data_IF_294638223354
#
_entry.id   IF_294638223354
#
_cell.length_a   1.000
_cell.length_b   1.000
_cell.length_c   1.000
_cell.angle_alpha   90.00
_cell.angle_beta   90.00
_cell.angle_gamma   90.00
#
_symmetry.space_group_name_H-M   'P 1'
#
loop_
_entity.id
_entity.type
_entity.pdbx_description
1 polymer ?
#
# COMPACT_ATOMS: atom_id res chain seq x y z
N UNK A 1 9.74 -12.32 50.23
CA UNK A 1 9.87 -12.62 49.15
C UNK A 1 10.97 -13.88 48.91
N UNK A 2 10.28 -14.69 48.18
CA UNK A 2 11.16 -16.41 47.94
C UNK A 2 12.83 -15.58 47.15
N UNK A 3 13.63 -16.11 46.85
CA UNK A 3 14.07 -15.67 45.67
C UNK A 3 13.75 -16.52 44.60
N UNK A 4 13.23 -17.28 44.82
CA UNK A 4 12.40 -18.17 43.55
C UNK A 4 11.44 -16.95 42.84
N UNK A 5 10.52 -16.68 43.57
CA UNK A 5 9.60 -15.12 43.29
C UNK A 5 10.34 -14.16 42.35
N UNK A 6 11.58 -13.82 43.37
CA UNK A 6 12.71 -12.82 42.58
C UNK A 6 12.79 -13.41 41.26
N UNK A 7 13.64 -14.54 40.75
CA UNK A 7 14.21 -15.04 39.51
C UNK A 7 12.82 -15.30 38.49
N UNK A 8 11.63 -15.91 39.01
CA UNK A 8 10.56 -15.77 37.99
C UNK A 8 9.94 -14.43 37.48
N UNK A 9 10.26 -13.48 38.24
CA UNK A 9 9.37 -12.09 38.05
C UNK A 9 10.87 -11.38 36.91
N UNK A 10 12.22 -11.54 36.91
CA UNK A 10 12.94 -11.43 36.38
C UNK A 10 12.66 -12.24 34.88
N UNK A 11 12.26 -13.60 34.84
CA UNK A 11 12.38 -13.58 34.09
C UNK A 11 11.28 -13.15 32.87
N UNK A 12 9.97 -13.24 34.18
CA UNK A 12 8.85 -12.68 32.99
C UNK A 12 8.95 -11.76 31.91
N UNK A 13 9.67 -10.58 32.97
CA UNK A 13 10.38 -9.32 32.76
C UNK A 13 11.18 -9.32 31.61
N UNK A 14 11.99 -9.86 31.42
CA UNK A 14 12.61 -9.98 29.95
C UNK A 14 12.31 -10.91 28.85
N UNK A 15 11.37 -11.49 29.09
CA UNK A 15 10.55 -12.43 27.98
C UNK A 15 9.62 -11.29 27.50
N UNK A 16 9.30 -10.49 28.52
CA UNK A 16 7.92 -9.68 28.13
C UNK A 16 9.17 -8.18 27.12
N UNK A 17 10.25 -7.43 27.74
CA UNK A 17 11.17 -7.01 26.87
C UNK A 17 11.69 -7.03 25.45
N UNK A 18 11.87 -8.91 25.64
CA UNK A 18 12.47 -9.07 24.04
C UNK A 18 11.15 -9.41 22.92
N UNK A 19 10.30 -9.45 23.57
CA UNK A 19 8.69 -9.57 22.65
C UNK A 19 8.57 -8.18 22.27
N UNK A 20 8.99 -7.08 22.91
CA UNK A 20 8.25 -5.86 22.71
C UNK A 20 9.04 -5.06 21.91
N UNK A 21 11.11 -6.16 22.17
CA UNK A 21 11.97 -5.62 21.18
C UNK A 21 11.48 -6.15 20.03
N UNK A 22 11.57 -7.50 19.42
CA UNK A 22 10.83 -8.00 18.56
C UNK A 22 9.87 -7.34 17.74
N UNK A 23 8.89 -6.92 18.41
CA UNK A 23 7.64 -5.81 17.10
C UNK A 23 8.17 -4.72 17.08
N UNK A 24 9.23 -4.07 18.30
CA UNK A 24 9.59 -2.99 17.51
C UNK A 24 10.48 -3.14 16.22
N UNK A 25 11.44 -4.01 15.89
CA UNK A 25 12.10 -4.24 15.18
C UNK A 25 11.32 -4.63 13.78
N UNK A 26 10.65 -5.40 14.20
CA UNK A 26 9.41 -5.60 13.02
C UNK A 26 8.94 -4.43 11.85
N UNK A 27 8.43 -3.41 12.98
CA UNK A 27 7.61 -2.57 12.93
C UNK A 27 8.92 -1.39 11.85
N UNK A 28 9.91 -1.35 12.29
CA UNK A 28 11.28 -0.61 11.73
C UNK A 28 11.23 -1.20 10.40
N UNK A 29 11.33 -2.48 10.25
CA UNK A 29 11.72 -3.41 9.04
C UNK A 29 10.66 -2.73 7.69
N UNK A 30 9.79 -2.43 8.44
CA UNK A 30 8.60 -2.33 7.25
C UNK A 30 9.06 -0.52 7.06
N UNK A 31 9.49 -0.20 7.57
CA UNK A 31 9.67 1.46 7.10
C UNK A 31 10.69 1.61 6.31
N UNK A 32 11.81 0.67 6.82
CA UNK A 32 12.66 0.42 5.24
C UNK A 32 12.80 0.09 4.28
N UNK A 33 10.96 -0.39 3.58
CA UNK A 33 11.13 -1.45 3.07
C UNK A 33 11.33 -0.47 2.24
N UNK A 34 11.60 -0.47 1.31
CA UNK A 34 11.71 0.22 -0.33
C UNK A 34 10.97 -0.84 -1.76
N UNK A 35 10.19 -0.57 -2.18
CA UNK A 35 9.48 -0.93 -3.45
C UNK A 35 9.81 -0.46 -4.93
N UNK A 36 9.33 -1.25 -5.48
CA UNK A 36 9.74 -0.50 -7.26
C UNK A 36 9.16 -0.54 -7.72
N UNK A 37 8.33 -0.33 -8.85
CA UNK A 37 7.15 -0.04 -9.85
C UNK A 37 7.29 -0.81 -10.90
N UNK A 38 7.22 -1.51 -11.15
CA UNK A 38 7.84 -2.99 -11.85
C UNK A 38 7.63 -2.14 -13.47
N UNK A 39 8.30 -2.59 -14.13
CA UNK A 39 8.73 -1.92 -15.74
C UNK A 39 7.78 -1.71 -16.36
N UNK A 40 7.15 -2.90 -16.38
CA UNK A 40 5.20 -3.25 -17.28
C UNK A 40 4.43 -2.44 -16.54
N UNK A 41 4.32 -2.40 -15.23
CA UNK A 41 3.45 -1.08 -14.71
C UNK A 41 3.82 0.17 -14.93
N UNK A 42 5.00 0.40 -15.20
CA UNK A 42 5.79 1.54 -15.79
C UNK A 42 4.97 1.90 -17.50
N UNK A 43 5.02 1.05 -17.76
CA UNK A 43 4.62 1.17 -19.13
C UNK A 43 3.35 1.35 -19.20
N UNK A 44 2.55 0.57 -18.77
CA UNK A 44 0.87 0.89 -18.50
C UNK A 44 0.66 2.64 -18.22
N UNK A 45 2.05 2.89 -17.35
CA UNK A 45 1.49 3.99 -16.40
C UNK A 45 1.69 5.65 -17.45
N UNK A 46 2.80 4.78 -18.51
CA UNK A 46 2.08 5.84 -19.87
C UNK A 46 1.40 6.42 -20.81
N UNK A 47 0.48 5.22 -20.71
CA UNK A 47 -0.71 5.39 -21.16
C UNK A 47 -2.04 5.82 -20.34
N UNK A 48 -1.83 6.14 -19.42
CA UNK A 48 -3.35 7.00 -18.23
C UNK A 48 -3.56 8.15 -18.83
N UNK A 49 -4.39 7.99 -18.48
CA UNK A 49 -4.79 9.95 -18.17
C UNK A 49 -3.85 10.56 -17.75
N UNK A 50 -3.70 12.07 -17.92
CA UNK A 50 -2.89 13.11 -17.39
C UNK A 50 -4.00 13.48 -15.76
N UNK A 51 -3.04 13.79 -14.98
CA UNK A 51 -3.87 14.74 -14.01
C UNK A 51 -4.89 16.04 -14.23
N UNK A 52 -5.78 15.43 -15.44
CA UNK A 52 -6.68 16.86 -15.91
C UNK A 52 -7.92 16.46 -14.76
N UNK A 53 -8.46 15.58 -14.25
CA UNK A 53 -9.39 15.47 -12.86
C UNK A 53 -8.81 14.64 -11.87
N UNK A 54 -8.93 14.70 -11.03
CA UNK A 54 -8.79 13.91 -9.57
C UNK A 54 -9.21 12.88 -9.64
N UNK A 55 -8.74 11.60 -9.85
CA UNK A 55 -8.89 10.24 -9.89
C UNK A 55 -9.33 9.90 -11.31
N UNK A 56 -9.19 10.32 -11.97
CA UNK A 56 -9.32 9.99 -13.07
C UNK A 56 -8.70 8.97 -13.90
N UNK A 57 -7.64 8.28 -13.46
CA UNK A 57 -6.85 7.12 -13.68
C UNK A 57 -7.82 5.68 -13.29
N UNK A 58 -8.48 6.36 -12.18
CA UNK A 58 -8.88 4.99 -11.19
C UNK A 58 -9.58 3.62 -11.79
N UNK A 59 -10.44 4.19 -12.79
CA UNK A 59 -10.95 3.23 -13.51
C UNK A 59 -9.90 2.24 -14.52
N UNK A 60 -9.21 3.11 -15.20
CA UNK A 60 -7.98 2.01 -16.19
C UNK A 60 -7.24 1.63 -15.25
N UNK A 61 -7.27 1.94 -14.08
CA UNK A 61 -6.25 0.74 -12.70
C UNK A 61 -6.97 -0.49 -12.56
N UNK A 62 -8.49 -0.22 -12.19
CA UNK A 62 -9.42 -1.20 -12.28
C UNK A 62 -9.61 -2.11 -13.38
N UNK A 63 -9.57 -1.75 -14.40
CA UNK A 63 -9.25 -2.28 -15.68
C UNK A 63 -8.70 -3.82 -15.52
N UNK A 64 -7.30 -3.01 -15.43
CA UNK A 64 -5.70 -3.35 -15.32
C UNK A 64 -5.91 -4.35 -14.56
N UNK A 65 -6.61 -4.29 -12.78
CA UNK A 65 -6.10 -5.45 -11.72
C UNK A 65 -7.21 -6.18 -12.04
N UNK A 66 -8.11 -5.90 -13.07
CA UNK A 66 -8.91 -6.96 -12.94
C UNK A 66 -8.83 -8.11 -14.16
N UNK A 67 -8.06 -7.45 -15.02
CA UNK A 67 -7.91 -7.96 -16.18
C UNK A 67 -6.04 -9.16 -15.89
N UNK A 68 -5.68 -9.02 -14.57
CA UNK A 68 -4.80 -10.06 -14.08
C UNK A 68 -5.45 -11.42 -13.88
N UNK A 69 -4.59 -12.12 -13.98
CA UNK A 69 -4.96 -13.64 -14.28
C UNK A 69 -5.49 -14.12 -13.08
N UNK A 70 -4.57 -13.23 -11.58
CA UNK A 70 -4.85 -13.70 -10.42
C UNK A 70 -5.38 -12.61 -9.64
N UNK A 71 -6.71 -12.73 -9.37
CA UNK A 71 -7.92 -11.61 -8.76
C UNK A 71 -7.18 -11.43 -7.53
N UNK A 72 -6.72 -10.05 -7.01
CA UNK A 72 -6.31 -9.78 -5.59
C UNK A 72 -7.65 -9.71 -4.87
N UNK A 73 -7.47 -9.91 -3.32
CA UNK A 73 -8.71 -10.31 -2.61
C UNK A 73 -9.05 -9.20 -2.55
N UNK A 74 -8.72 -8.16 -2.34
CA UNK A 74 -8.79 -6.44 -2.38
C UNK A 74 -8.53 -5.99 -3.40
N UNK A 75 -9.89 -5.88 -4.20
CA UNK A 75 -9.52 -5.36 -5.76
C UNK A 75 -9.61 -3.40 -5.62
N UNK A 76 -10.07 -3.48 -4.41
CA UNK A 76 -10.13 -1.61 -3.97
C UNK A 76 -8.82 -0.87 -3.79
N UNK A 77 -8.21 -2.18 -2.82
CA UNK A 77 -6.70 -1.66 -2.04
C UNK A 77 -5.73 -1.71 -2.87
N UNK A 78 -5.85 -2.46 -4.37
CA UNK A 78 -4.63 -3.31 -5.08
C UNK A 78 -5.08 -1.54 -6.13
N UNK A 79 -6.10 -1.31 -6.49
CA UNK A 79 -6.34 0.18 -7.55
C UNK A 79 -5.36 1.38 -7.05
N UNK A 80 -6.02 1.50 -5.38
CA UNK A 80 -5.74 2.70 -4.58
C UNK A 80 -3.99 2.39 -4.23
N UNK A 81 -3.56 1.25 -4.08
CA UNK A 81 -1.92 0.98 -4.35
C UNK A 81 -1.13 1.78 -5.91
N UNK A 82 -2.01 1.43 -7.13
CA UNK A 82 -1.29 1.54 -8.12
C UNK A 82 -1.44 2.77 -8.48
N UNK A 83 -2.63 3.72 -7.86
CA UNK A 83 -3.19 4.80 -8.18
C UNK A 83 -1.94 5.94 -7.62
N UNK A 84 -1.33 5.48 -6.40
CA UNK A 84 -0.23 6.52 -5.70
C UNK A 84 0.89 5.84 -6.05
N UNK A 85 1.27 4.66 -6.45
CA UNK A 85 2.07 4.49 -7.25
C UNK A 85 2.29 5.40 -8.77
N UNK A 86 1.23 5.76 -9.40
CA UNK A 86 1.13 6.42 -10.16
C UNK A 86 1.63 8.01 -10.19
N UNK A 87 0.79 8.34 -9.36
CA UNK A 87 1.18 9.33 -8.58
C UNK A 87 2.34 10.06 -7.90
N UNK A 88 3.50 8.80 -7.35
CA UNK A 88 4.73 9.51 -7.12
C UNK A 88 5.86 8.86 -8.75
N UNK A 89 5.39 8.05 -9.21
CA UNK A 89 6.10 8.39 -11.09
C UNK A 89 5.89 8.89 -11.57
N UNK A 90 4.58 9.60 -11.84
CA UNK A 90 4.44 11.13 -12.75
C UNK A 90 4.71 12.28 -12.11
N UNK A 91 4.58 12.58 -10.63
CA UNK A 91 5.03 13.69 -9.87
C UNK A 91 6.70 13.80 -9.39
N UNK A 92 7.24 12.71 -9.00
CA UNK A 92 8.07 12.70 -8.71
C UNK A 92 9.36 12.21 -9.41
N UNK A 93 9.21 11.71 -10.62
CA UNK A 93 10.12 10.64 -11.56
C UNK A 93 10.31 9.89 -11.22
N UNK A 94 10.11 8.75 -10.15
CA UNK A 94 10.52 8.39 -9.27
C UNK A 94 9.66 6.77 -9.29
N UNK A 95 10.60 5.57 -9.59
CA UNK A 95 9.88 4.34 -9.49
C UNK A 95 9.93 3.92 -7.93
N UNK A 96 10.74 4.12 -7.31
CA UNK A 96 10.66 3.90 -5.55
C UNK A 96 10.08 4.69 -4.71
N UNK A 97 9.44 3.68 -3.96
CA UNK A 97 8.56 4.14 -2.40
C UNK A 97 9.07 3.41 -1.15
N UNK A 98 8.77 4.39 -0.22
CA UNK A 98 8.66 3.48 1.15
C UNK A 98 7.68 2.47 1.52
N UNK A 99 7.69 1.15 1.44
CA UNK A 99 6.37 0.81 1.53
C UNK A 99 5.03 1.03 2.61
N UNK A 100 5.92 1.42 4.00
CA UNK A 100 4.33 2.38 5.08
C UNK A 100 4.57 3.27 3.81
N UNK A 101 4.93 4.49 3.20
CA UNK A 101 3.78 5.48 2.84
C UNK A 101 3.36 5.02 2.12
N UNK A 102 3.45 3.85 1.19
CA UNK A 102 1.90 3.87 0.29
C UNK A 102 1.32 3.18 0.67
N UNK A 103 1.61 2.23 1.77
CA UNK A 103 0.24 1.81 2.37
C UNK A 103 -0.87 2.81 2.98
N UNK A 104 -0.04 3.46 3.88
CA UNK A 104 -0.70 4.75 4.33
C UNK A 104 -1.31 5.40 3.64
N UNK A 105 -0.90 5.85 2.44
CA UNK A 105 -1.64 7.04 1.65
C UNK A 105 -2.45 6.06 0.67
N UNK A 106 -2.23 4.51 0.36
CA UNK A 106 -3.32 4.06 -0.23
C UNK A 106 -4.48 3.75 0.71
N UNK A 107 -4.45 3.45 1.77
CA UNK A 107 -5.28 3.39 2.72
C UNK A 107 -6.58 4.56 2.55
N UNK A 108 -5.21 6.18 2.88
CA UNK A 108 -6.11 6.96 2.96
C UNK A 108 -7.26 7.35 1.30
N UNK A 109 -6.89 7.10 0.40
CA UNK A 109 -7.23 7.05 -0.78
C UNK A 109 -8.21 6.34 -1.04
N UNK A 110 -8.40 4.87 -0.44
CA UNK A 110 -9.36 3.88 -0.59
C UNK A 110 -11.06 4.85 0.18
N UNK A 111 -10.96 5.38 1.05
CA UNK A 111 -11.21 6.24 2.06
C UNK A 111 -12.01 7.20 1.20
N UNK A 112 -11.35 7.52 0.22
CA UNK A 112 -11.88 8.68 -0.31
C UNK A 112 -12.69 8.87 -0.79
N UNK A 113 -14.25 10.31 -0.72
CA UNK A 113 -15.28 9.63 -1.17
C UNK A 113 -15.01 9.68 -2.96
N UNK A 114 -14.26 10.67 -3.46
CA UNK A 114 -14.10 10.71 -5.17
C UNK A 114 -13.48 9.73 -5.73
N UNK A 115 -12.44 8.94 -4.88
CA UNK A 115 -11.72 7.87 -5.24
C UNK A 115 -12.76 6.81 -5.15
N UNK A 116 -13.96 6.24 -4.30
CA UNK A 116 -14.84 5.79 -4.64
C UNK A 116 -15.85 6.21 -5.31
N UNK A 117 -16.55 7.00 -5.78
CA UNK A 117 -16.97 7.38 -6.93
C UNK A 117 -16.46 6.84 -7.98
N UNK A 118 -15.56 7.52 -8.93
CA UNK A 118 -14.63 7.04 -9.72
C UNK A 118 -14.14 5.64 -9.61
N UNK A 119 -14.05 4.60 -8.05
CA UNK A 119 -13.78 3.35 -8.52
C UNK A 119 -15.32 2.40 -8.71
N UNK A 120 -16.46 3.04 -8.72
CA UNK A 120 -17.81 2.31 -8.64
C UNK A 120 -18.22 3.11 -9.51
N UNK A 121 -18.14 4.03 -10.28
CA UNK A 121 -18.43 4.79 -12.21
C UNK A 121 -18.19 3.12 -12.98
N UNK A 122 -19.45 2.34 -13.82
CA UNK A 122 -19.54 2.03 -14.73
C UNK A 122 -18.84 2.56 -16.03
N UNK A 123 -17.93 2.72 -16.06
CA UNK A 123 -17.16 3.10 -17.10
C UNK A 123 -17.69 1.96 -18.29
N UNK A 124 -18.65 2.96 -18.71
CA UNK A 124 -19.39 2.13 -20.31
C UNK A 124 -18.06 3.04 -21.74
N UNK A 125 -16.86 2.56 -21.07
CA UNK A 125 -15.68 2.30 -22.25
C UNK A 125 -15.89 1.11 -22.87
N UNK A 126 -17.28 1.32 -23.31
CA UNK A 126 -16.99 0.55 -24.81
C UNK A 126 -16.73 1.45 -25.23
N UNK A 127 -15.21 1.12 -26.19
CA UNK A 127 -14.99 1.14 -27.79
C UNK A 127 -13.99 0.07 -28.06
#
# INVERSE_FOLDING_TARGET
MSNTDKRTKRAKNKAKQARLQKQRAQEKSNQEQVVHVPPDIVEMFQTLPGFSSEYEAVPYLKKHVLSSAALPHDVEMSVAILYVMYGNWKVLDSDALYLSDLLMVAEQIAEHPKFIEQFYQENSLVQ
#
